data_IF_081443667284
#
_entry.id   IF_081443667284
#
_cell.length_a   1.000
_cell.length_b   1.000
_cell.length_c   1.000
_cell.angle_alpha   90.00
_cell.angle_beta   90.00
_cell.angle_gamma   90.00
#
_symmetry.space_group_name_H-M   'P 1'
#
loop_
_entity.id
_entity.type
_entity.pdbx_description
1 polymer ?
#
# COMPACT_ATOMS: atom_id res chain seq x y z
N UNK A 1 -10.84 -1.10 5.55
CA UNK A 1 -10.10 -1.04 6.62
C UNK A 1 -9.19 -0.26 5.96
N UNK A 2 -8.16 0.86 6.28
CA UNK A 2 -6.87 1.87 5.71
C UNK A 2 -6.12 1.81 7.08
N UNK A 3 -4.73 1.44 6.79
CA UNK A 3 -3.64 1.70 7.69
C UNK A 3 -2.42 1.63 7.20
N UNK A 4 -1.63 2.93 8.29
CA UNK A 4 -0.52 3.91 7.35
C UNK A 4 0.72 3.70 9.09
N UNK A 5 1.54 3.05 8.21
CA UNK A 5 2.99 2.83 8.97
C UNK A 5 3.95 3.54 8.40
N UNK A 6 4.54 4.60 9.31
CA UNK A 6 5.73 5.25 8.90
C UNK A 6 6.73 4.46 8.98
N UNK A 7 7.62 4.06 8.16
CA UNK A 7 8.47 2.85 8.63
C UNK A 7 10.31 3.27 8.13
N UNK A 8 10.08 4.83 8.24
CA UNK A 8 11.75 5.27 7.83
C UNK A 8 11.37 7.30 7.61
N UNK A 9 12.47 7.81 7.20
CA UNK A 9 12.34 8.98 6.81
C UNK A 9 12.25 9.09 5.27
N UNK A 10 10.76 9.42 4.95
CA UNK A 10 10.29 9.53 3.57
C UNK A 10 9.88 7.85 2.93
N UNK A 11 9.70 6.97 4.03
CA UNK A 11 8.96 6.06 3.75
C UNK A 11 7.79 5.74 4.61
N UNK A 12 6.39 5.21 3.96
CA UNK A 12 5.14 4.64 4.43
C UNK A 12 5.10 3.51 4.09
N UNK A 13 4.33 2.62 4.78
CA UNK A 13 3.53 1.64 4.24
C UNK A 13 1.96 1.95 4.27
N UNK A 14 1.77 1.68 3.10
CA UNK A 14 0.29 1.77 3.37
C UNK A 14 -0.56 0.23 3.03
N UNK A 15 -1.26 -0.11 4.08
CA UNK A 15 -2.00 -1.33 4.20
C UNK A 15 -3.66 -1.00 4.10
N UNK A 16 -4.37 -1.75 2.85
CA UNK A 16 -5.75 -1.50 2.65
C UNK A 16 -6.69 -2.49 2.24
N UNK A 17 -7.78 -2.72 2.18
CA UNK A 17 -8.64 -3.22 1.96
C UNK A 17 -9.59 -2.93 0.56
N UNK A 18 -9.40 -3.38 -0.54
CA UNK A 18 -10.34 -2.64 -1.95
C UNK A 18 -11.27 -3.69 -1.82
N UNK A 19 -12.34 -3.81 -2.65
CA UNK A 19 -13.55 -4.36 -2.83
C UNK A 19 -13.17 -4.66 -4.60
N UNK A 20 -13.70 -5.19 -5.26
CA UNK A 20 -14.26 -5.33 -6.58
C UNK A 20 -15.10 -6.53 -7.31
N UNK A 21 -14.74 -6.44 -8.67
CA UNK A 21 -16.03 -7.40 -9.40
C UNK A 21 -15.44 -8.91 -8.86
N UNK A 22 -14.17 -9.05 -8.84
CA UNK A 22 -13.53 -10.58 -8.21
C UNK A 22 -13.11 -11.08 -7.13
N UNK A 23 -13.72 -9.95 -6.25
CA UNK A 23 -13.76 -10.17 -4.17
C UNK A 23 -13.34 -9.22 -3.53
N UNK A 24 -12.94 -9.24 -2.82
CA UNK A 24 -12.20 -8.45 -1.90
C UNK A 24 -10.33 -8.46 -1.84
N UNK A 25 -9.45 -7.88 -1.92
CA UNK A 25 -8.31 -8.01 -1.63
C UNK A 25 -7.80 -7.24 -0.54
N UNK A 26 -6.77 -7.82 0.28
CA UNK A 26 -5.47 -6.98 1.38
C UNK A 26 -4.74 -6.88 0.46
N UNK A 27 -4.53 -5.69 0.30
CA UNK A 27 -3.45 -4.92 -0.37
C UNK A 27 -2.33 -4.37 0.53
N UNK A 28 -1.04 -4.29 0.28
CA UNK A 28 -0.32 -3.54 0.92
C UNK A 28 0.93 -2.47 -0.22
N UNK A 29 1.26 -1.50 0.22
CA UNK A 29 2.30 -0.78 -0.94
C UNK A 29 2.90 0.04 -0.30
N UNK A 30 4.47 -0.22 -0.74
CA UNK A 30 5.65 0.45 -0.09
C UNK A 30 5.97 2.25 -0.85
N UNK A 31 5.92 3.32 -0.24
CA UNK A 31 6.06 4.54 -0.94
C UNK A 31 7.37 5.07 -0.16
N UNK A 32 8.37 5.44 -1.35
CA UNK A 32 9.36 6.06 -0.61
C UNK A 32 9.37 7.86 -1.54
N UNK A 33 9.45 8.58 -0.46
CA UNK A 33 9.88 10.16 -1.39
C UNK A 33 11.30 9.91 -1.69
N UNK A 34 11.02 9.96 -3.25
CA UNK A 34 12.67 10.36 -3.87
C UNK A 34 12.45 12.37 -4.22
N UNK A 35 12.70 12.67 -3.88
CA UNK A 35 13.43 14.30 -3.78
C UNK A 35 11.92 14.80 -3.49
N UNK A 36 10.60 15.21 -4.58
CA UNK A 36 9.35 16.08 -4.10
C UNK A 36 8.84 15.25 -4.88
N UNK A 37 8.60 13.88 -5.13
CA UNK A 37 7.90 13.04 -5.16
C UNK A 37 7.86 11.48 -4.55
N UNK A 38 6.30 11.13 -4.11
CA UNK A 38 5.98 9.78 -4.05
C UNK A 38 6.43 8.71 -4.94
N UNK A 39 7.05 8.10 -4.57
CA UNK A 39 7.32 6.59 -5.62
C UNK A 39 7.01 5.41 -5.12
N UNK A 40 5.98 4.52 -5.61
CA UNK A 40 5.50 3.23 -5.65
C UNK A 40 6.82 2.58 -5.61
N UNK A 41 7.09 1.53 -4.88
CA UNK A 41 8.45 0.79 -4.90
C UNK A 41 8.45 -0.82 -4.65
N UNK A 42 6.89 -1.17 -3.82
CA UNK A 42 6.48 -2.34 -3.99
C UNK A 42 4.99 -2.06 -3.93
N UNK A 43 4.22 -2.84 -4.85
CA UNK A 43 3.09 -3.42 -4.63
C UNK A 43 2.35 -4.69 -4.70
N UNK A 44 1.53 -5.09 -3.71
CA UNK A 44 1.02 -6.74 -3.80
C UNK A 44 -0.23 -6.80 -3.31
N UNK A 45 -1.13 -7.42 -3.86
CA UNK A 45 -2.92 -7.61 -3.52
C UNK A 45 -2.93 -9.53 -3.11
N UNK A 46 -3.46 -9.54 -1.95
CA UNK A 46 -3.64 -10.88 -2.02
C UNK A 46 -5.69 -11.23 -1.90
N UNK A 47 -6.22 -11.85 -2.80
CA UNK A 47 -7.70 -12.13 -2.64
C UNK A 47 -7.73 -12.66 -1.30
N UNK A 48 -8.98 -11.48 -0.88
CA UNK A 48 -9.64 -12.40 0.25
C UNK A 48 -10.89 -13.42 -0.43
N UNK A 49 -10.40 -14.95 -0.44
CA UNK A 49 -11.25 -15.96 -0.97
C UNK A 49 -11.84 -15.96 -2.71
#
# INVERSE_FOLDING_TARGET
MLGTDRIGTGAVLLTYRTQGYKGADLRSSLWVLDGAQWRLRFHQGTPEA
#
